data_IF_001291321181
#
_entry.id   IF_001291321181
#
_cell.length_a   1.000
_cell.length_b   1.000
_cell.length_c   1.000
_cell.angle_alpha   90.00
_cell.angle_beta   90.00
_cell.angle_gamma   90.00
#
_symmetry.space_group_name_H-M   'P 1'
#
loop_
_entity.id
_entity.type
_entity.pdbx_description
1 polymer ?
#
# COMPACT_ATOMS: atom_id res chain seq x y z
N UNK A 1 -6.71 21.37 20.10
CA UNK A 1 -5.87 20.46 19.55
C UNK A 1 -5.88 19.89 18.39
N UNK A 2 -5.18 20.10 17.58
CA UNK A 2 -6.00 19.78 16.19
C UNK A 2 -4.82 18.25 16.26
N UNK A 3 -6.05 16.85 15.92
CA UNK A 3 -5.05 15.67 15.99
C UNK A 3 -4.29 15.88 14.16
N UNK A 4 -3.27 15.63 14.82
CA UNK A 4 -2.38 14.61 13.94
C UNK A 4 -3.04 13.96 12.99
N UNK A 5 -2.87 14.25 11.78
CA UNK A 5 -3.59 13.08 10.66
C UNK A 5 -3.32 11.65 11.29
N UNK A 6 -4.10 11.19 11.61
CA UNK A 6 -3.01 9.21 12.24
C UNK A 6 -3.33 8.99 10.92
N UNK A 7 -1.59 8.61 10.29
CA UNK A 7 -1.76 7.56 8.87
C UNK A 7 -2.51 6.25 9.65
N UNK A 8 -2.85 5.88 8.32
CA UNK A 8 -3.27 4.42 8.45
C UNK A 8 -2.15 3.56 9.17
N UNK A 9 -2.15 2.76 10.12
CA UNK A 9 -1.75 1.64 10.75
C UNK A 9 -1.31 0.64 9.71
N UNK A 10 -0.29 0.47 9.11
CA UNK A 10 0.01 -0.27 8.35
C UNK A 10 1.39 -1.14 9.36
N UNK A 11 1.16 -2.45 8.93
CA UNK A 11 1.94 -3.49 9.36
C UNK A 11 3.39 -3.29 8.44
N UNK A 12 4.87 -3.19 9.08
CA UNK A 12 5.78 -3.79 8.12
C UNK A 12 5.71 -4.41 7.06
N UNK A 13 4.74 -5.91 6.93
CA UNK A 13 4.57 -6.42 5.74
C UNK A 13 3.76 -5.97 4.83
N UNK A 14 2.65 -5.21 5.70
CA UNK A 14 1.82 -4.79 4.39
C UNK A 14 2.71 -3.33 3.89
N UNK A 15 3.52 -2.40 4.49
CA UNK A 15 4.38 -1.32 3.69
C UNK A 15 5.09 -2.07 2.64
N UNK A 16 5.85 -3.30 2.60
CA UNK A 16 6.63 -3.80 1.68
C UNK A 16 5.79 -4.54 0.53
N UNK A 17 4.46 -4.70 0.34
CA UNK A 17 3.75 -5.47 -0.42
C UNK A 17 2.98 -4.45 -0.71
N UNK A 18 2.54 -2.92 -0.50
CA UNK A 18 2.26 -1.65 -0.87
C UNK A 18 3.29 -1.02 -1.67
N UNK A 19 4.88 -0.86 -1.20
CA UNK A 19 5.94 -1.13 -1.93
C UNK A 19 5.68 -1.47 -3.12
N UNK A 20 5.98 -3.09 -3.57
CA UNK A 20 6.36 -3.61 -4.46
C UNK A 20 5.36 -3.68 -5.17
N UNK A 21 3.83 -3.45 -4.53
CA UNK A 21 2.96 -3.70 -5.78
C UNK A 21 3.12 -2.53 -6.77
N UNK A 22 3.40 -1.13 -5.87
CA UNK A 22 3.40 0.26 -6.56
C UNK A 22 4.64 0.24 -7.49
N UNK A 23 6.05 -0.73 -7.45
CA UNK A 23 6.89 -0.72 -8.37
C UNK A 23 6.74 -1.82 -9.42
N UNK A 24 5.89 -2.55 -9.58
CA UNK A 24 5.06 -3.69 -10.10
C UNK A 24 3.97 -3.62 -10.81
N UNK A 25 4.34 -4.10 -12.28
CA UNK A 25 3.21 -3.93 -13.26
C UNK A 25 2.35 -5.66 -12.72
N UNK A 26 2.38 -6.47 -12.02
CA UNK A 26 2.00 -7.35 -12.30
C UNK A 26 1.64 -8.05 -10.42
N UNK A 27 1.11 -8.86 -9.80
CA UNK A 27 0.79 -9.27 -8.86
C UNK A 27 1.58 -10.63 -8.67
N UNK A 28 1.76 -11.17 -9.38
CA UNK A 28 2.41 -12.11 -10.02
C UNK A 28 3.77 -12.01 -9.74
N UNK A 29 4.51 -10.91 -10.05
CA UNK A 29 5.87 -10.28 -9.81
C UNK A 29 6.04 -10.27 -8.52
N UNK A 30 5.10 -9.40 -7.64
CA UNK A 30 4.57 -9.31 -6.40
C UNK A 30 5.27 -10.70 -5.44
N UNK A 31 4.18 -10.78 -5.69
CA UNK A 31 4.33 -12.16 -5.10
C UNK A 31 5.51 -13.73 -5.19
N UNK A 32 6.41 -13.20 -6.34
CA UNK A 32 7.67 -13.99 -6.91
C UNK A 32 9.06 -12.95 -5.58
N UNK A 33 9.07 -12.06 -5.75
CA UNK A 33 9.58 -11.16 -5.19
C UNK A 33 9.47 -11.18 -4.11
N UNK A 34 8.23 -11.50 -3.38
CA UNK A 34 8.22 -11.32 -1.88
C UNK A 34 7.71 -12.76 -0.90
N UNK A 35 7.89 -13.72 -1.98
CA UNK A 35 8.18 -14.98 -2.33
C UNK A 35 6.59 -15.39 -1.15
N UNK A 36 5.72 -15.34 -1.65
CA UNK A 36 3.99 -14.97 -1.32
C UNK A 36 3.09 -15.59 -2.26
N UNK A 37 1.82 -15.98 -2.09
CA UNK A 37 1.03 -16.64 -2.95
C UNK A 37 0.17 -15.14 -3.65
N UNK A 38 0.00 -14.97 -5.48
CA UNK A 38 -0.92 -13.89 -5.37
C UNK A 38 -2.18 -13.78 -4.97
N UNK A 39 -2.73 -14.87 -4.22
CA UNK A 39 -4.07 -14.91 -3.97
C UNK A 39 -3.49 -13.43 -1.68
N UNK A 40 -2.37 -14.16 -1.62
CA UNK A 40 -1.95 -13.65 -0.04
C UNK A 40 -1.46 -11.79 -0.86
N UNK A 41 -0.91 -11.68 -2.10
CA UNK A 41 -0.82 -10.03 -2.50
C UNK A 41 -2.32 -9.71 -2.39
N UNK A 42 -3.08 -10.59 -2.92
CA UNK A 42 -4.39 -9.71 -2.80
C UNK A 42 -5.27 -9.51 -2.03
N UNK A 43 -4.88 -10.30 -0.77
CA UNK A 43 -5.55 -10.38 0.99
C UNK A 43 -4.72 -9.14 1.26
N UNK A 44 -3.56 -8.96 1.51
CA UNK A 44 -3.01 -7.43 1.85
C UNK A 44 -3.46 -5.92 1.50
N UNK A 45 -3.38 -6.55 0.16
CA UNK A 45 -3.83 -5.02 -1.00
C UNK A 45 -5.59 -4.95 -0.65
N UNK A 46 -5.75 -6.01 0.09
CA UNK A 46 -7.60 -5.57 0.48
C UNK A 46 -7.46 -4.86 1.74
N UNK A 47 -6.75 -5.69 2.96
CA UNK A 47 -6.62 -4.98 4.52
C UNK A 47 -5.77 -3.71 4.52
N UNK A 48 -4.63 -3.32 2.97
CA UNK A 48 -4.15 -2.09 3.22
C UNK A 48 -5.28 -0.89 2.97
N UNK A 49 -6.35 -1.11 1.96
CA UNK A 49 -7.38 -0.22 1.48
C UNK A 49 -7.96 0.25 2.43
N UNK A 50 -8.80 -0.99 3.48
CA UNK A 50 -9.41 -0.99 4.66
C UNK A 50 -8.75 0.19 5.55
N UNK A 51 -7.59 -0.25 5.95
CA UNK A 51 -7.26 0.89 6.81
C UNK A 51 -7.02 1.77 6.26
N UNK A 52 -6.61 2.31 5.08
CA UNK A 52 -6.40 3.81 4.82
C UNK A 52 -7.92 4.49 4.72
N UNK A 53 -9.25 3.70 4.09
CA UNK A 53 -10.44 3.73 4.45
C UNK A 53 -10.94 4.14 6.12
N UNK A 54 -10.46 3.36 6.52
CA UNK A 54 -10.88 3.59 8.33
C UNK A 54 -10.02 4.96 9.11
N UNK A 55 -9.09 5.60 8.16
CA UNK A 55 -8.72 6.99 8.55
C UNK A 55 -9.07 7.94 7.78
N UNK A 56 -10.30 7.88 6.53
CA UNK A 56 -10.83 8.41 6.10
C UNK A 56 -10.10 8.85 4.47
N UNK A 57 -9.22 7.92 4.26
CA UNK A 57 -8.41 8.37 3.29
C UNK A 57 -8.02 7.32 2.08
N UNK A 58 -9.18 7.08 1.89
CA UNK A 58 -10.00 5.84 1.14
C UNK A 58 -9.15 5.69 -0.94
N UNK A 59 -8.49 4.54 -0.84
CA UNK A 59 -7.87 4.78 -1.95
C UNK A 59 -7.96 3.08 -2.65
N UNK A 60 -9.23 2.79 -3.51
CA UNK A 60 -9.43 1.82 -4.26
C UNK A 60 -8.90 1.39 -5.12
N UNK A 61 -8.35 2.34 -6.11
CA UNK A 61 -6.96 2.12 -7.50
C UNK A 61 -5.83 1.92 -6.92
N UNK A 62 -4.71 1.38 -7.53
CA UNK A 62 -3.47 1.35 -7.83
C UNK A 62 -2.98 2.77 -7.72
N UNK A 63 -3.43 3.64 -8.56
CA UNK A 63 -2.98 4.86 -8.94
C UNK A 63 -3.40 5.96 -7.34
N UNK A 64 -4.46 5.56 -6.99
CA UNK A 64 -4.96 6.04 -5.22
C UNK A 64 -3.73 5.79 -4.32
N UNK A 65 -3.70 4.51 -3.90
CA UNK A 65 -2.78 3.79 -3.53
C UNK A 65 -1.16 4.57 -3.42
N UNK A 66 -1.00 5.02 -5.07
CA UNK A 66 0.65 5.54 -5.08
C UNK A 66 0.26 6.95 -4.61
N UNK A 67 -0.57 7.71 -5.21
CA UNK A 67 -0.66 8.87 -4.46
C UNK A 67 -0.78 9.11 -2.75
N UNK A 68 -1.36 8.16 -2.37
CA UNK A 68 -1.06 7.89 -0.64
C UNK A 68 -0.20 7.55 -0.44
N UNK A 69 0.55 6.44 -0.45
CA UNK A 69 2.00 6.38 -0.28
C UNK A 69 2.69 6.98 -0.49
N UNK A 70 2.81 7.96 -1.58
CA UNK A 70 3.73 9.01 -1.19
C UNK A 70 3.47 10.48 -0.42
N UNK A 71 2.47 10.52 -0.16
CA UNK A 71 1.95 11.52 0.89
C UNK A 71 2.56 10.66 2.29
N UNK A 72 2.42 9.71 2.37
CA UNK A 72 2.96 8.85 3.63
C UNK A 72 4.46 8.55 3.99
N UNK A 73 5.20 9.08 2.58
CA UNK A 73 6.56 8.87 2.75
C UNK A 73 6.85 7.22 2.47
N UNK A 74 5.81 6.67 1.87
CA UNK A 74 5.96 5.24 1.75
C UNK A 74 6.91 4.41 0.71
N UNK A 75 6.89 5.60 -0.79
CA UNK A 75 7.12 5.84 -1.35
C UNK A 75 7.53 7.14 -2.40
N UNK A 76 8.83 7.75 -3.14
CA UNK A 76 8.81 8.69 -3.95
C UNK A 76 8.80 8.60 -5.07
N UNK A 77 8.57 9.89 -6.09
CA UNK A 77 9.26 10.04 -7.67
C UNK A 77 9.78 9.59 -7.80
N UNK A 78 11.07 9.57 -7.28
CA UNK A 78 12.54 9.40 -8.01
C UNK A 78 12.30 7.57 -8.10
N UNK A 79 11.29 6.71 -7.04
CA UNK A 79 11.70 5.42 -7.17
C UNK A 79 10.71 4.51 -8.54
N UNK A 80 9.98 5.49 -8.90
CA UNK A 80 8.73 5.56 -9.77
C UNK A 80 9.78 4.91 -10.98
#
# INVERSE_FOLDING_TARGET
MAQDPVGPHLSEREIEVLREWLLSDSKSRVAQNLYISVGTVGTHLSRIREKYADVGRNAPTKCELLVRAIQDQIVTIDEL
#
